data_IF_422197276885
#
_entry.id   IF_422197276885
#
_cell.length_a   1.000
_cell.length_b   1.000
_cell.length_c   1.000
_cell.angle_alpha   90.00
_cell.angle_beta   90.00
_cell.angle_gamma   90.00
#
_symmetry.space_group_name_H-M   'P 1'
#
loop_
_entity.id
_entity.type
_entity.pdbx_description
1 polymer ?
#
# COMPACT_ATOMS: atom_id res chain seq x y z
N UNK A 1 17.78 29.09 38.23
CA UNK A 1 17.05 28.76 37.09
C UNK A 1 16.87 28.89 35.86
N UNK A 2 18.58 29.58 35.22
CA UNK A 2 18.55 29.69 33.90
C UNK A 2 18.71 28.30 33.79
N UNK A 3 19.63 27.57 33.93
CA UNK A 3 20.98 26.28 33.77
C UNK A 3 19.53 25.42 32.99
N UNK A 4 18.36 24.96 33.85
CA UNK A 4 18.10 24.00 33.51
C UNK A 4 16.86 24.47 32.23
N UNK A 5 16.66 25.92 31.65
CA UNK A 5 16.01 25.94 30.47
C UNK A 5 16.93 25.98 29.53
N UNK A 6 18.25 26.81 29.54
CA UNK A 6 19.51 26.33 28.42
C UNK A 6 19.68 24.83 28.13
N UNK A 7 19.80 24.22 29.18
CA UNK A 7 19.93 22.70 28.44
C UNK A 7 18.83 22.19 27.93
N UNK A 8 17.33 22.09 28.41
CA UNK A 8 16.19 22.01 27.57
C UNK A 8 16.35 22.45 26.04
N UNK A 9 16.49 23.66 26.18
CA UNK A 9 16.53 23.99 24.44
C UNK A 9 17.81 23.16 23.76
N UNK A 10 19.25 23.17 24.32
CA UNK A 10 20.24 22.78 23.34
C UNK A 10 19.94 20.85 23.19
N UNK A 11 19.34 20.19 24.44
CA UNK A 11 19.04 18.91 23.91
C UNK A 11 17.96 19.02 22.75
N UNK A 12 16.68 19.89 23.17
CA UNK A 12 15.86 19.96 21.75
C UNK A 12 16.25 20.23 20.48
N UNK A 13 17.37 21.39 20.34
CA UNK A 13 17.92 21.34 18.96
C UNK A 13 18.98 20.19 18.39
N UNK A 14 19.73 19.53 19.52
CA UNK A 14 20.56 18.41 19.15
C UNK A 14 19.80 17.42 18.40
N UNK A 15 18.57 16.85 19.88
CA UNK A 15 17.85 16.23 18.68
C UNK A 15 16.64 15.98 17.47
N UNK A 16 16.94 17.18 17.09
CA UNK A 16 16.36 17.58 15.88
C UNK A 16 17.11 17.56 14.82
N UNK A 17 18.20 17.87 15.38
CA UNK A 17 19.15 17.95 14.05
C UNK A 17 19.65 16.01 13.89
N UNK A 18 19.65 15.70 15.25
CA UNK A 18 20.28 14.25 15.27
C UNK A 18 18.83 13.47 13.99
N UNK A 19 17.80 13.76 14.29
CA UNK A 19 16.26 12.51 14.12
C UNK A 19 16.65 13.36 12.54
N UNK A 20 16.58 14.95 11.60
CA UNK A 20 16.58 15.18 10.47
C UNK A 20 17.79 14.60 9.58
N UNK A 21 18.95 14.67 10.50
CA UNK A 21 20.50 14.31 9.86
C UNK A 21 20.61 13.17 9.41
N UNK A 22 19.08 11.99 10.33
CA UNK A 22 18.93 10.44 10.05
C UNK A 22 17.97 10.30 9.33
N UNK A 23 17.29 11.14 8.87
CA UNK A 23 16.10 11.26 7.87
C UNK A 23 16.76 11.16 6.67
N UNK A 24 17.62 12.54 6.42
CA UNK A 24 18.11 12.78 5.28
C UNK A 24 19.24 11.62 4.82
N UNK A 25 19.84 11.30 5.82
CA UNK A 25 21.06 10.29 5.43
C UNK A 25 20.65 8.70 4.74
N UNK A 26 19.49 7.95 5.64
CA UNK A 26 18.25 7.16 5.44
C UNK A 26 17.72 6.76 3.64
N UNK A 27 16.79 8.01 4.07
CA UNK A 27 15.75 8.51 2.91
C UNK A 27 15.94 9.14 2.14
N UNK A 28 16.77 10.84 2.33
CA UNK A 28 16.45 11.90 1.00
C UNK A 28 17.94 11.36 0.25
N UNK A 29 19.55 10.88 0.51
CA UNK A 29 20.23 10.70 0.20
C UNK A 29 20.23 9.15 -1.19
N UNK A 30 19.39 8.41 -0.20
CA UNK A 30 19.25 7.08 -1.31
C UNK A 30 18.19 8.14 -2.62
N UNK A 31 17.38 8.57 -2.26
CA UNK A 31 16.14 8.78 -3.04
C UNK A 31 17.22 10.12 -4.18
N UNK A 32 18.01 10.77 -3.78
CA UNK A 32 18.76 11.57 -4.49
C UNK A 32 19.40 11.05 -5.21
N UNK A 33 20.39 10.06 -4.92
CA UNK A 33 21.31 9.22 -5.52
C UNK A 33 20.27 8.61 -6.66
N UNK A 34 19.47 7.74 -6.48
CA UNK A 34 17.92 6.83 -7.68
C UNK A 34 17.74 8.04 -8.64
N UNK A 35 17.39 9.53 -8.52
CA UNK A 35 17.38 10.50 -9.21
C UNK A 35 18.46 11.11 -9.78
N UNK A 36 19.59 10.83 -9.96
CA UNK A 36 20.48 11.61 -10.45
C UNK A 36 21.19 10.70 -10.91
N UNK A 37 21.46 9.32 -10.68
CA UNK A 37 21.69 8.56 -12.20
C UNK A 37 20.65 8.01 -12.59
N UNK A 38 19.13 8.15 -12.80
CA UNK A 38 17.91 8.66 -13.85
C UNK A 38 18.73 9.83 -14.72
N UNK A 39 19.29 10.58 -14.44
CA UNK A 39 19.41 12.01 -15.46
C UNK A 39 20.95 11.90 -15.66
N UNK A 40 21.91 11.26 -15.29
CA UNK A 40 23.11 11.19 -15.89
C UNK A 40 23.50 11.59 -16.90
N UNK A 41 22.57 10.72 -17.86
CA UNK A 41 22.76 10.50 -19.15
C UNK A 41 21.61 11.92 -19.97
N UNK A 42 21.26 12.70 -19.20
CA UNK A 42 20.06 13.62 -20.16
C UNK A 42 18.97 13.14 -19.74
N UNK A 43 17.92 14.08 -20.35
CA UNK A 43 16.08 13.33 -20.26
C UNK A 43 15.90 12.55 -21.67
N UNK A 44 16.82 12.79 -22.75
CA UNK A 44 16.85 11.85 -23.97
C UNK A 44 16.46 10.75 -23.54
N UNK A 45 17.68 9.36 -22.44
CA UNK A 45 17.23 8.18 -22.82
C UNK A 45 16.25 8.00 -21.70
N UNK A 46 15.51 9.05 -20.52
CA UNK A 46 14.86 8.79 -19.73
C UNK A 46 13.76 8.66 -20.31
N UNK A 47 13.04 9.57 -21.81
CA UNK A 47 11.86 9.47 -22.53
C UNK A 47 11.77 8.20 -23.32
N UNK A 48 12.94 7.52 -23.88
CA UNK A 48 13.15 6.33 -24.48
C UNK A 48 12.69 5.40 -23.76
N UNK A 49 13.42 5.28 -22.66
CA UNK A 49 12.99 4.40 -21.55
C UNK A 49 11.27 3.98 -21.22
N UNK A 50 10.90 5.64 -20.80
CA UNK A 50 9.28 5.48 -21.09
C UNK A 50 8.58 5.18 -22.34
N UNK A 51 8.79 5.12 -23.34
CA UNK A 51 8.28 5.11 -24.62
C UNK A 51 8.61 3.18 -24.92
N UNK A 52 9.54 2.48 -24.43
CA UNK A 52 9.61 1.03 -24.63
C UNK A 52 8.20 0.17 -24.25
N UNK A 53 7.42 -0.64 -24.80
CA UNK A 53 6.42 -1.44 -24.99
C UNK A 53 6.34 -1.92 -23.41
N UNK A 54 7.59 -2.64 -23.03
CA UNK A 54 7.49 -3.39 -21.42
C UNK A 54 7.32 -2.56 -20.24
N UNK A 55 8.00 -1.83 -20.25
CA UNK A 55 8.02 -0.58 -19.64
C UNK A 55 6.63 0.10 -19.34
N UNK A 56 6.24 0.48 -19.95
CA UNK A 56 4.33 0.71 -20.39
C UNK A 56 3.73 -0.23 -19.90
N UNK A 57 3.82 -1.43 -20.49
CA UNK A 57 2.99 -2.70 -20.08
C UNK A 57 2.80 -2.68 -18.17
N UNK A 58 4.37 -2.80 -17.79
CA UNK A 58 4.81 -3.45 -16.66
C UNK A 58 4.32 -1.97 -15.65
N UNK A 59 4.30 -0.91 -15.86
CA UNK A 59 3.29 0.34 -15.47
C UNK A 59 1.92 0.15 -15.34
N UNK A 60 1.44 -0.51 -16.66
CA UNK A 60 -0.15 -0.72 -16.65
C UNK A 60 -0.81 -1.62 -15.99
N UNK A 61 0.18 -2.64 -15.44
CA UNK A 61 -0.44 -3.88 -14.95
C UNK A 61 -0.14 -3.55 -13.02
N UNK A 62 0.67 -3.14 -12.94
CA UNK A 62 1.11 -2.42 -11.60
C UNK A 62 0.18 -1.66 -10.88
N UNK A 63 0.06 -0.68 -12.00
CA UNK A 63 -1.03 0.23 -11.69
C UNK A 63 -2.19 -0.22 -11.55
N UNK A 64 -3.04 -1.51 -12.45
CA UNK A 64 -4.11 -1.98 -12.86
C UNK A 64 -4.44 -3.08 -11.09
N UNK A 65 -2.81 -3.44 -10.80
CA UNK A 65 -2.82 -4.57 -9.69
C UNK A 65 -3.31 -3.71 -8.54
N UNK A 66 -2.33 -2.88 -8.43
CA UNK A 66 -2.96 -1.35 -7.31
C UNK A 66 -3.75 -1.06 -7.22
N UNK A 67 -4.81 -0.67 -8.47
CA UNK A 67 -6.09 -0.35 -8.04
C UNK A 67 -6.77 -1.27 -7.61
N UNK A 68 -7.37 -2.46 -8.28
CA UNK A 68 -8.12 -3.57 -7.45
C UNK A 68 -7.68 -3.96 -6.34
N UNK A 69 -6.53 -4.20 -6.12
CA UNK A 69 -5.85 -4.20 -4.37
C UNK A 69 -6.77 -3.23 -3.76
N UNK A 70 -6.54 -1.79 -4.13
CA UNK A 70 -7.00 -0.99 -3.42
C UNK A 70 -8.47 -1.11 -2.93
N UNK A 71 -9.62 -1.81 -4.38
CA UNK A 71 -10.47 -1.40 -4.26
C UNK A 71 -11.01 -2.54 -3.34
N UNK A 72 -10.41 -3.77 -3.36
CA UNK A 72 -10.38 -4.66 -2.55
C UNK A 72 -10.52 -4.21 -0.76
N UNK A 73 -9.42 -3.73 -0.89
CA UNK A 73 -9.22 -3.68 0.76
C UNK A 73 -9.79 -2.66 1.25
N UNK A 74 -10.63 -1.79 0.36
CA UNK A 74 -11.44 -0.54 0.74
C UNK A 74 -12.44 -1.20 0.96
N UNK A 75 -13.25 -1.93 0.24
CA UNK A 75 -14.72 -2.26 0.58
C UNK A 75 -14.83 -3.58 2.15
N UNK A 76 -13.46 -4.97 1.89
CA UNK A 76 -13.43 -5.34 3.25
C UNK A 76 -12.79 -5.00 4.17
N UNK A 77 -12.23 -3.62 3.79
CA UNK A 77 -11.21 -3.37 4.81
C UNK A 77 -12.27 -2.50 5.91
N UNK A 78 -13.30 -1.70 5.47
CA UNK A 78 -14.23 -1.15 5.89
C UNK A 78 -15.07 -1.80 6.61
N UNK A 79 -15.65 -2.84 5.98
CA UNK A 79 -16.48 -4.14 6.39
C UNK A 79 -15.95 -4.60 7.49
N UNK A 80 -14.57 -5.16 7.70
CA UNK A 80 -13.86 -5.51 8.61
C UNK A 80 -13.42 -4.84 9.96
N UNK A 81 -13.20 -3.69 9.58
CA UNK A 81 -13.17 -2.53 11.10
C UNK A 81 -14.89 -2.42 11.37
N UNK A 82 -15.85 -2.35 10.67
CA UNK A 82 -17.40 -2.47 11.35
C UNK A 82 -17.35 -3.78 11.91
N UNK A 83 -16.92 -4.52 11.65
CA UNK A 83 -16.97 -5.28 12.55
C UNK A 83 -16.36 -6.20 13.87
N UNK A 84 -15.16 -5.35 13.72
CA UNK A 84 -14.00 -5.13 14.67
C UNK A 84 -14.86 -4.20 15.71
N UNK A 85 -15.47 -3.54 15.47
CA UNK A 85 -16.03 -2.18 16.46
C UNK A 85 -17.17 -2.47 16.61
N UNK A 86 -18.25 -2.39 16.24
CA UNK A 86 -19.53 -2.29 16.20
C UNK A 86 -20.45 -3.74 17.11
N UNK A 87 -19.46 -4.77 16.61
CA UNK A 87 -19.43 -6.15 16.96
C UNK A 87 -18.93 -6.91 17.60
N UNK A 88 -19.76 -7.29 19.01
CA UNK A 88 -18.93 -8.61 19.79
C UNK A 88 -18.81 -10.24 19.49
N UNK A 89 -18.25 -10.55 18.84
CA UNK A 89 -18.51 -12.33 18.95
C UNK A 89 -17.65 -12.93 19.03
N UNK A 90 -17.91 -14.35 19.18
CA UNK A 90 -16.56 -15.27 19.63
C UNK A 90 -15.84 -15.31 18.52
N UNK A 91 -14.16 -15.07 18.92
CA UNK A 91 -13.11 -15.19 17.83
C UNK A 91 -12.58 -13.45 17.09
N UNK A 92 -13.53 -12.68 17.97
CA UNK A 92 -12.80 -11.05 17.88
C UNK A 92 -11.73 -10.48 17.63
N UNK A 93 -11.15 -11.51 18.76
CA UNK A 93 -9.26 -11.60 19.07
C UNK A 93 -8.54 -11.91 17.94
N UNK A 94 -9.08 -13.24 17.76
CA UNK A 94 -8.12 -13.98 16.92
C UNK A 94 -8.53 -13.32 15.13
N UNK A 95 -9.71 -13.05 14.94
CA UNK A 95 -9.74 -11.87 13.71
C UNK A 95 -9.09 -10.65 13.76
N UNK A 96 -8.53 -9.87 14.69
CA UNK A 96 -7.78 -9.06 14.76
C UNK A 96 -6.11 -8.85 14.62
N UNK A 97 -6.04 -10.51 15.27
CA UNK A 97 -4.31 -10.44 15.18
C UNK A 97 -4.45 -11.14 13.76
N UNK A 98 -5.43 -12.04 13.13
CA UNK A 98 -5.36 -12.07 11.53
C UNK A 98 -5.32 -11.09 10.73
N UNK A 99 -5.45 -9.98 10.97
CA UNK A 99 -5.68 -8.50 10.15
C UNK A 99 -4.13 -8.25 10.14
N UNK A 100 -3.51 -8.59 11.41
CA UNK A 100 -2.07 -7.98 11.52
C UNK A 100 -0.81 -8.86 10.70
N UNK A 101 -1.34 -10.24 10.77
CA UNK A 101 -0.86 -11.05 10.04
C UNK A 101 0.00 -10.69 8.94
N UNK A 102 -0.23 -10.63 7.81
CA UNK A 102 0.56 -9.46 6.58
C UNK A 102 1.59 -8.87 6.65
N UNK A 103 1.25 -7.85 8.24
CA UNK A 103 2.40 -7.45 8.65
C UNK A 103 3.60 -7.51 9.28
N UNK A 104 3.56 -9.17 10.10
CA UNK A 104 4.51 -9.69 10.48
C UNK A 104 4.92 -10.98 9.66
N UNK A 105 4.22 -11.45 8.49
CA UNK A 105 4.92 -12.40 7.64
C UNK A 105 5.42 -11.92 6.61
N UNK A 106 6.75 -12.38 6.14
CA UNK A 106 7.81 -12.20 5.22
C UNK A 106 6.53 -12.01 3.46
N UNK A 107 6.50 -11.11 3.02
CA UNK A 107 5.75 -11.34 1.94
C UNK A 107 6.45 -12.45 0.73
N UNK A 108 7.29 -12.73 0.64
CA UNK A 108 7.84 -14.16 -0.19
C UNK A 108 6.67 -15.14 0.48
N UNK A 109 6.43 -15.60 1.91
CA UNK A 109 6.18 -16.20 2.46
C UNK A 109 4.58 -16.60 1.88
N UNK A 110 3.86 -15.22 2.14
CA UNK A 110 2.20 -14.93 1.28
C UNK A 110 2.72 -15.41 0.06
N UNK A 111 3.44 -15.31 -0.85
CA UNK A 111 3.16 -15.45 -2.25
C UNK A 111 2.94 -16.98 -2.60
N UNK A 112 4.32 -17.82 -1.66
CA UNK A 112 4.34 -18.61 -1.68
C UNK A 112 3.19 -20.23 -0.72
N UNK A 113 2.59 -19.50 -0.04
CA UNK A 113 1.10 -19.72 0.49
C UNK A 113 -0.19 -19.33 -0.38
N UNK A 114 -0.23 -18.25 -1.33
CA UNK A 114 -1.14 -18.22 -2.41
C UNK A 114 -0.58 -19.38 -3.68
N UNK A 115 0.66 -19.42 -3.95
CA UNK A 115 0.73 -20.78 -4.57
C UNK A 115 0.39 -22.38 -4.54
N UNK A 116 0.68 -22.47 -2.52
CA UNK A 116 0.07 -23.93 -2.05
C UNK A 116 -1.70 -23.75 -2.42
N UNK A 117 -2.30 -22.43 -2.49
CA UNK A 117 -3.83 -22.78 -2.24
C UNK A 117 -4.31 -22.32 -3.68
N UNK A 118 -3.46 -21.68 -4.24
CA UNK A 118 -4.12 -21.15 -6.16
C UNK A 118 -3.59 -21.67 -7.24
N UNK A 119 -2.26 -22.43 -6.73
CA UNK A 119 -2.27 -22.96 -8.37
C UNK A 119 -2.40 -24.37 -8.94
N UNK A 120 -2.66 -24.49 -10.05
CA UNK A 120 -3.94 -25.42 -10.82
C UNK A 120 -3.16 -26.59 -11.43
N UNK A 121 -2.13 -26.77 -10.86
CA UNK A 121 -0.95 -28.57 -10.67
C UNK A 121 -1.30 -29.05 -9.12
N UNK A 122 -0.81 -27.61 -8.45
CA UNK A 122 -0.84 -28.85 -7.04
C UNK A 122 -1.47 -28.03 -5.51
N UNK A 123 -2.09 -26.72 -6.12
CA UNK A 123 -2.85 -25.92 -5.42
C UNK A 123 -4.31 -26.31 -4.66
N UNK A 124 -4.67 -26.02 -3.76
CA UNK A 124 -5.64 -26.88 -2.76
C UNK A 124 -7.31 -26.14 -3.22
N UNK A 125 -7.22 -25.12 -4.28
CA UNK A 125 -8.48 -24.78 -4.89
C UNK A 125 -7.57 -24.39 -6.26
N UNK A 126 -6.96 -24.44 -6.86
CA UNK A 126 -5.93 -23.89 -8.36
C UNK A 126 -6.98 -24.77 -8.84
N UNK A 127 -7.05 -26.28 -8.86
CA UNK A 127 -7.35 -27.39 -10.35
C UNK A 127 -8.98 -26.68 -10.31
N UNK A 128 -9.71 -26.68 -9.89
CA UNK A 128 -10.89 -26.59 -9.52
C UNK A 128 -11.25 -25.07 -10.19
N UNK A 129 -10.71 -23.93 -9.67
CA UNK A 129 -10.31 -22.61 -10.69
C UNK A 129 -9.96 -22.78 -11.87
N UNK A 130 -8.68 -23.34 -12.46
CA UNK A 130 -8.46 -23.60 -14.18
C UNK A 130 -9.88 -24.24 -14.54
N UNK A 131 -10.32 -24.90 -13.95
CA UNK A 131 -11.73 -25.99 -14.79
C UNK A 131 -12.31 -25.02 -14.90
N UNK A 132 -13.11 -24.30 -14.13
CA UNK A 132 -13.90 -23.06 -14.27
C UNK A 132 -13.48 -21.63 -15.39
N UNK A 133 -12.27 -21.50 -15.70
CA UNK A 133 -11.75 -20.72 -16.73
C UNK A 133 -10.85 -20.14 -15.83
N UNK A 134 -10.90 -19.70 -14.70
CA UNK A 134 -9.96 -18.89 -13.79
C UNK A 134 -8.36 -19.60 -13.39
N UNK A 135 -7.29 -18.83 -14.21
CA UNK A 135 -6.16 -18.80 -13.86
C UNK A 135 -5.88 -17.72 -13.19
N UNK A 136 -5.10 -18.01 -11.69
CA UNK A 136 -4.60 -17.10 -10.34
C UNK A 136 -3.56 -16.96 -10.71
N UNK A 137 -2.56 -18.01 -10.50
CA UNK A 137 -0.75 -18.38 -10.42
C UNK A 137 -0.59 -17.93 -11.61
N UNK A 138 0.65 -17.35 -11.88
CA UNK A 138 1.16 -17.00 -13.05
C UNK A 138 -0.03 -16.08 -14.00
N UNK A 139 -0.46 -15.18 -13.59
CA UNK A 139 -1.68 -14.48 -13.85
C UNK A 139 -2.15 -13.21 -13.28
N UNK A 140 -2.59 -12.02 -14.25
CA UNK A 140 -3.04 -10.86 -12.98
C UNK A 140 -3.86 -10.90 -11.94
N UNK A 141 -4.90 -11.67 -11.72
CA UNK A 141 -5.12 -12.28 -10.53
C UNK A 141 -4.62 -12.32 -9.40
N UNK A 142 -3.72 -13.17 -9.82
CA UNK A 142 -2.50 -13.80 -8.35
C UNK A 142 -1.93 -12.48 -7.74
N UNK A 143 -1.57 -11.69 -9.06
CA UNK A 143 -1.09 -10.73 -8.47
C UNK A 143 -1.81 -9.33 -7.70
N UNK A 144 -3.34 -9.12 -8.12
CA UNK A 144 -4.15 -8.33 -7.35
C UNK A 144 -4.06 -8.91 -5.49
N UNK A 145 -4.45 -10.19 -5.93
CA UNK A 145 -4.57 -10.92 -4.30
C UNK A 145 -3.60 -11.09 -3.80
N UNK A 146 -2.27 -10.52 -4.21
CA UNK A 146 -0.88 -10.52 -3.34
C UNK A 146 -1.03 -9.31 -2.55
N UNK A 147 -1.28 -8.17 -3.64
CA UNK A 147 -0.84 -7.16 -3.18
C UNK A 147 -1.72 -6.60 -2.36
N UNK A 148 -3.30 -7.15 -2.66
CA UNK A 148 -4.70 -6.59 -1.72
C UNK A 148 -4.19 -7.48 -0.10
N UNK A 149 -3.73 -8.77 -0.38
CA UNK A 149 -3.36 -9.57 1.10
C UNK A 149 -1.79 -8.62 1.83
N UNK A 150 -1.37 -8.03 1.24
CA UNK A 150 -0.46 -7.60 2.16
C UNK A 150 -0.47 -6.14 2.17
N UNK A 151 -1.33 -5.36 1.45
CA UNK A 151 -2.12 -4.25 2.09
C UNK A 151 -2.80 -3.57 2.46
N UNK A 152 -3.71 -5.05 3.02
CA UNK A 152 -4.92 -4.96 3.41
C UNK A 152 -4.72 -4.41 4.54
N UNK A 153 -4.27 -4.62 5.58
CA UNK A 153 -4.11 -4.19 7.33
C UNK A 153 -3.89 -2.77 6.88
N UNK A 154 -3.56 -2.06 5.91
CA UNK A 154 -3.53 -0.33 6.09
C UNK A 154 -4.53 0.08 6.40
N UNK A 155 -5.92 -0.11 5.48
CA UNK A 155 -7.12 0.55 5.24
C UNK A 155 -7.58 0.46 6.78
N UNK A 156 -7.70 -1.27 7.47
CA UNK A 156 -8.20 -1.64 8.84
C UNK A 156 -7.57 -0.78 10.16
N UNK A 157 -6.24 -0.45 10.01
CA UNK A 157 -5.49 0.01 11.09
C UNK A 157 -5.84 1.98 10.98
N UNK A 158 -6.39 2.04 9.81
CA UNK A 158 -6.62 3.69 10.09
C UNK A 158 -8.07 3.85 10.26
N UNK A 159 -8.60 2.80 10.10
CA UNK A 159 -10.38 3.31 10.16
C UNK A 159 -11.26 2.92 11.50
N UNK A 160 -10.46 1.67 11.87
CA UNK A 160 -10.78 1.44 13.31
C UNK A 160 -10.66 1.71 14.77
N UNK A 161 -9.62 2.64 14.91
CA UNK A 161 -9.49 4.05 15.83
C UNK A 161 -10.14 5.21 15.84
N UNK A 162 -10.73 5.96 14.37
CA UNK A 162 -12.25 6.59 13.91
C UNK A 162 -13.00 6.26 14.65
N UNK A 163 -13.30 4.74 13.86
CA UNK A 163 -14.61 4.30 14.49
C UNK A 163 -14.75 4.25 16.04
N UNK A 164 -14.12 3.72 16.71
CA UNK A 164 -13.89 4.00 17.84
C UNK A 164 -13.91 4.62 18.66
N UNK A 165 -13.16 6.09 18.69
CA UNK A 165 -13.23 7.52 18.85
C UNK A 165 -14.66 8.17 18.77
N UNK A 166 -15.83 8.03 17.85
CA UNK A 166 -17.30 8.44 17.14
C UNK A 166 -17.42 8.16 18.33
N UNK A 167 -17.80 6.81 18.66
CA UNK A 167 -18.58 5.48 19.03
C UNK A 167 -20.08 5.26 18.47
N UNK A 168 -20.79 4.71 18.93
CA UNK A 168 -22.04 4.86 18.37
C UNK A 168 -23.60 5.26 18.68
N UNK A 169 -23.41 6.95 19.34
CA UNK A 169 -24.73 7.35 19.73
C UNK A 169 -24.82 8.25 18.59
N UNK A 170 -24.49 8.37 17.68
CA UNK A 170 -25.09 8.69 16.45
C UNK A 170 -25.86 7.88 15.57
N UNK A 171 -25.23 6.51 15.45
CA UNK A 171 -25.91 5.75 14.64
C UNK A 171 -27.16 5.62 15.47
N UNK A 172 -26.61 4.97 16.91
CA UNK A 172 -28.20 4.70 17.64
C UNK A 172 -29.42 5.85 17.18
N UNK A 173 -29.07 6.93 17.29
CA UNK A 173 -30.17 8.24 17.58
C UNK A 173 -30.62 7.97 15.89
N UNK A 174 -29.69 8.38 14.61
CA UNK A 174 -30.21 7.40 13.36
C UNK A 174 -31.51 6.37 13.44
N UNK A 175 -30.86 5.29 13.92
CA UNK A 175 -31.69 4.15 14.23
C UNK A 175 -33.42 4.43 14.69
N UNK A 176 -33.04 5.19 16.04
CA UNK A 176 -34.20 5.16 16.35
C UNK A 176 -35.28 6.46 15.82
N UNK A 177 -34.67 6.70 15.17
CA UNK A 177 -35.63 8.16 13.72
C UNK A 177 -36.13 7.30 12.91
N UNK A 178 -35.52 5.78 12.99
CA UNK A 178 -36.42 4.83 11.53
C UNK A 178 -35.39 5.13 10.90
N UNK A 179 -33.92 4.88 10.60
CA UNK A 179 -32.99 5.37 9.82
C UNK A 179 -32.85 3.41 9.15
N UNK A 180 -32.75 3.40 8.17
CA UNK A 180 -31.98 1.82 7.86
C UNK A 180 -30.35 1.46 8.49
N UNK A 181 -30.17 0.22 8.47
CA UNK A 181 -28.65 0.52 8.81
C UNK A 181 -27.43 0.75 7.34
N UNK A 182 -28.18 0.59 5.96
CA UNK A 182 -27.29 1.54 4.38
C UNK A 182 -27.82 2.86 4.85
N UNK A 183 -28.53 3.61 5.48
CA UNK A 183 -28.95 4.82 5.57
C UNK A 183 -28.14 5.14 6.50
N UNK A 184 -28.07 4.46 7.48
CA UNK A 184 -26.99 4.98 8.83
C UNK A 184 -25.71 5.08 8.77
N UNK A 185 -25.07 4.05 7.85
CA UNK A 185 -23.94 3.76 7.45
C UNK A 185 -23.49 5.16 6.22
N UNK A 186 -24.26 5.34 5.27
CA UNK A 186 -23.86 5.92 4.11
C UNK A 186 -24.08 7.83 4.60
N UNK A 187 -24.78 8.08 5.15
CA UNK A 187 -25.32 9.54 6.29
C UNK A 187 -24.54 9.89 7.62
N UNK A 188 -24.18 8.85 7.75
CA UNK A 188 -23.45 8.65 9.13
C UNK A 188 -22.16 8.15 9.43
N UNK A 189 -21.68 7.08 9.30
CA UNK A 189 -20.87 6.59 9.79
C UNK A 189 -19.37 6.51 8.59
N UNK A 190 -20.23 6.36 7.25
CA UNK A 190 -18.85 7.02 6.08
C UNK A 190 -18.26 8.25 5.49
N UNK A 191 -19.25 9.38 6.35
CA UNK A 191 -18.62 10.77 6.28
C UNK A 191 -18.12 11.29 7.50
N UNK A 192 -18.06 10.26 8.53
CA UNK A 192 -17.59 10.32 9.76
C UNK A 192 -15.91 9.50 9.70
N UNK A 193 -15.88 9.08 8.77
CA UNK A 193 -14.64 8.11 8.87
C UNK A 193 -13.96 8.21 7.74
N UNK A 194 -14.34 9.13 6.94
CA UNK A 194 -13.83 9.96 5.33
C UNK A 194 -12.98 9.87 5.39
N UNK A 195 -12.25 10.35 6.51
CA UNK A 195 -10.72 11.28 6.16
C UNK A 195 -9.63 9.89 6.35
N UNK A 196 -10.14 8.81 7.29
CA UNK A 196 -9.22 7.68 8.24
C UNK A 196 -9.15 7.04 6.54
N UNK A 197 -10.37 6.99 5.88
CA UNK A 197 -10.50 5.85 5.06
C UNK A 197 -9.72 6.55 3.84
N UNK A 198 -9.84 7.70 3.38
CA UNK A 198 -8.75 8.12 2.73
C UNK A 198 -7.59 8.01 3.13
N UNK A 199 -6.97 8.43 4.06
CA UNK A 199 -5.80 8.30 4.54
C UNK A 199 -5.04 6.65 4.39
N UNK A 200 -5.94 5.64 4.57
CA UNK A 200 -5.92 4.20 4.33
C UNK A 200 -5.74 3.93 2.93
N UNK A 201 -6.77 4.36 2.13
CA UNK A 201 -6.65 4.18 0.88
C UNK A 201 -5.42 4.31 0.12
N UNK A 202 -4.89 5.38 0.48
CA UNK A 202 -3.74 5.69 0.27
C UNK A 202 -2.27 5.53 0.65
N UNK A 203 -2.50 4.72 1.83
CA UNK A 203 -1.63 4.31 2.32
C UNK A 203 -1.38 2.53 1.38
N UNK A 204 -2.88 2.43 1.28
CA UNK A 204 -2.53 1.12 0.70
C UNK A 204 -2.07 1.24 -1.02
N UNK A 205 -2.82 2.14 -1.28
CA UNK A 205 -2.12 2.57 -3.06
C UNK A 205 -0.48 2.17 -2.97
N UNK A 206 -0.19 3.08 -1.80
CA UNK A 206 1.08 3.69 -2.17
C UNK A 206 2.29 2.14 -1.87
N UNK A 207 1.56 1.25 -0.92
CA UNK A 207 2.22 0.19 -0.66
C UNK A 207 2.43 -1.07 -1.68
N UNK A 208 0.96 -0.78 -2.12
CA UNK A 208 0.90 -1.56 -3.60
C UNK A 208 1.28 -1.52 -5.09
N UNK A 209 2.08 -0.02 -4.66
CA UNK A 209 2.87 0.55 -6.08
C UNK A 209 4.04 -0.27 -5.71
N UNK A 210 4.52 -0.16 -4.27
CA UNK A 210 5.82 -1.32 -4.34
C UNK A 210 5.89 -2.65 -3.97
N UNK A 211 4.70 -3.07 -4.18
CA UNK A 211 5.25 -4.24 -4.09
C UNK A 211 5.85 -5.42 -4.75
N UNK A 212 6.38 -6.09 -4.41
CA UNK A 212 7.74 -7.25 -4.93
C UNK A 212 7.89 -8.24 -4.66
N UNK A 213 7.98 -8.74 -3.16
CA UNK A 213 8.02 -9.82 -2.77
C UNK A 213 7.40 -11.18 -3.02
N UNK A 214 5.95 -10.54 -2.88
CA UNK A 214 4.78 -11.27 -3.14
C UNK A 214 4.42 -11.76 -4.44
N UNK A 215 4.38 -10.46 -5.13
CA UNK A 215 3.95 -10.74 -6.63
C UNK A 215 5.14 -11.52 -7.69
N UNK A 216 6.29 -11.55 -7.07
CA UNK A 216 7.58 -11.95 -7.55
C UNK A 216 7.49 -13.41 -7.72
N UNK A 217 6.80 -13.92 -6.39
CA UNK A 217 6.29 -15.76 -6.19
C UNK A 217 4.65 -15.99 -7.30
N UNK A 218 4.02 -14.94 -7.17
CA UNK A 218 2.89 -15.41 -7.81
C UNK A 218 2.82 -15.18 -9.18
N UNK A 219 3.49 -13.95 -9.58
CA UNK A 219 3.34 -13.45 -11.21
C UNK A 219 4.45 -14.19 -12.19
N UNK A 220 5.44 -14.56 -11.54
CA UNK A 220 6.53 -15.11 -12.29
C UNK A 220 7.48 -14.38 -13.04
N UNK A 221 6.89 -13.12 -13.11
CA UNK A 221 7.87 -12.24 -13.65
C UNK A 221 7.70 -12.39 -15.49
N UNK A 222 6.88 -12.77 -16.04
CA UNK A 222 6.94 -13.15 -17.22
C UNK A 222 6.90 -11.92 -18.19
N UNK A 223 8.22 -10.97 -18.85
CA UNK A 223 7.84 -9.84 -19.56
C UNK A 223 6.21 -10.07 -20.56
N UNK A 224 5.88 -8.39 -20.86
CA UNK A 224 4.75 -8.35 -21.57
C UNK A 224 3.25 -9.14 -20.73
N UNK A 225 3.47 -9.80 -20.09
CA UNK A 225 2.24 -10.72 -19.51
C UNK A 225 2.34 -10.45 -17.79
N UNK A 226 3.28 -10.84 -17.07
CA UNK A 226 2.59 -10.43 -15.62
C UNK A 226 3.88 -9.77 -14.92
N UNK A 227 4.88 -9.69 -15.49
CA UNK A 227 5.95 -8.37 -14.84
C UNK A 227 5.38 -6.87 -14.78
N UNK A 228 5.49 -6.82 -13.43
CA UNK A 228 5.31 -5.28 -12.82
C UNK A 228 6.36 -4.46 -12.71
N UNK A 229 6.07 -3.49 -12.64
CA UNK A 229 7.52 -2.65 -12.78
C UNK A 229 8.60 -2.52 -11.90
N UNK A 230 8.41 -2.99 -10.55
CA UNK A 230 9.42 -3.62 -9.31
C UNK A 230 9.79 -4.61 -9.92
N UNK A 231 9.63 -5.68 -10.48
CA UNK A 231 10.14 -6.55 -11.45
C UNK A 231 10.64 -6.32 -12.54
N UNK A 232 10.67 -5.61 -13.21
CA UNK A 232 11.05 -5.11 -14.23
C UNK A 232 11.82 -4.18 -13.77
N UNK A 233 12.15 -3.31 -12.94
CA UNK A 233 13.44 -2.68 -12.09
C UNK A 233 14.46 -3.37 -11.71
N UNK A 234 13.84 -4.75 -11.08
CA UNK A 234 14.93 -5.44 -10.64
C UNK A 234 15.42 -5.96 -11.62
N UNK A 235 14.90 -6.44 -12.85
CA UNK A 235 15.62 -7.99 -13.92
C UNK A 235 16.83 -7.02 -14.64
N UNK A 236 16.05 -5.76 -15.05
CA UNK A 236 16.69 -4.31 -15.91
C UNK A 236 18.53 -3.87 -14.71
N UNK A 237 17.96 -4.05 -13.75
CA UNK A 237 19.26 -3.97 -12.80
C UNK A 237 20.33 -5.38 -13.00
N UNK A 238 19.65 -6.02 -12.79
CA UNK A 238 20.70 -7.24 -12.79
C UNK A 238 21.47 -7.80 -14.27
N UNK A 239 20.89 -6.86 -15.02
CA UNK A 239 21.77 -7.13 -16.27
C UNK A 239 22.96 -5.88 -16.93
N UNK A 240 23.76 -6.52 -17.26
CA UNK A 240 24.97 -5.34 -17.71
C UNK A 240 24.15 -4.56 -18.93
N UNK A 241 25.21 -3.30 -18.55
CA UNK A 241 24.51 -2.42 -19.87
C UNK A 241 23.77 -0.90 -19.33
N UNK A 242 23.93 -0.07 -20.45
CA UNK A 242 23.56 1.17 -19.75
C UNK A 242 22.49 1.54 -19.87
N UNK A 243 21.72 1.14 -20.98
CA UNK A 243 20.46 0.99 -21.45
C UNK A 243 19.51 0.12 -20.52
N UNK A 244 20.25 -0.94 -19.94
CA UNK A 244 19.39 -1.68 -18.99
C UNK A 244 19.59 -1.26 -17.47
N UNK A 245 20.52 -0.18 -17.48
CA UNK A 245 20.56 0.76 -15.86
C UNK A 245 19.50 1.98 -16.08
N UNK A 246 19.78 2.86 -17.31
CA UNK A 246 18.90 3.66 -17.22
C UNK A 246 17.22 3.14 -17.01
N UNK A 247 17.00 1.97 -17.68
CA UNK A 247 15.54 1.75 -17.56
C UNK A 247 14.91 1.44 -15.77
N UNK A 248 15.97 1.04 -15.50
CA UNK A 248 15.55 0.63 -13.93
C UNK A 248 15.95 1.53 -13.14
N UNK A 249 17.03 2.94 -13.36
CA UNK A 249 16.79 3.91 -12.69
C UNK A 249 15.22 5.05 -12.69
N UNK A 250 15.25 4.88 -14.10
CA UNK A 250 14.08 5.66 -14.51
C UNK A 250 12.75 4.90 -14.00
N UNK A 251 12.42 3.68 -14.20
CA UNK A 251 11.25 3.24 -13.72
C UNK A 251 11.20 3.09 -12.05
N UNK A 252 12.36 3.20 -11.67
CA UNK A 252 12.49 3.30 -9.93
C UNK A 252 12.18 4.42 -9.89
N UNK A 253 12.77 5.84 -10.32
CA UNK A 253 12.13 7.01 -9.94
C UNK A 253 11.07 7.42 -9.85
N UNK A 254 10.53 6.95 -11.20
CA UNK A 254 8.91 7.01 -11.20
C UNK A 254 7.94 6.31 -10.49
N UNK A 255 8.15 5.11 -10.42
CA UNK A 255 7.38 4.30 -9.08
C UNK A 255 7.72 4.95 -7.50
N UNK A 256 8.70 5.50 -7.22
CA UNK A 256 9.02 6.69 -6.50
C UNK A 256 8.13 7.90 -6.43
N UNK A 257 8.31 8.52 -7.59
CA UNK A 257 7.71 9.80 -7.39
C UNK A 257 6.01 9.73 -7.35
N UNK A 258 5.46 8.63 -8.27
CA UNK A 258 4.08 8.28 -7.89
C UNK A 258 3.43 8.08 -6.11
N UNK A 259 4.12 7.28 -5.91
CA UNK A 259 4.17 6.62 -4.67
C UNK A 259 3.83 8.36 -3.62
N UNK A 260 4.99 8.86 -3.49
CA UNK A 260 4.97 10.28 -3.21
C UNK A 260 4.38 11.15 -2.97
N UNK A 261 4.33 11.50 -4.25
CA UNK A 261 3.04 12.54 -5.16
C UNK A 261 1.54 11.53 -4.48
N UNK A 262 1.36 10.70 -4.24
CA UNK A 262 0.25 10.32 -3.69
C UNK A 262 -0.49 10.51 -2.29
N UNK A 263 1.52 10.03 -1.43
CA UNK A 263 1.20 10.25 0.45
C UNK A 263 1.11 12.15 0.72
N UNK A 264 1.70 12.80 -0.52
CA UNK A 264 1.53 14.37 -0.24
C UNK A 264 0.38 15.35 -0.57
N UNK A 265 -0.36 14.46 -1.69
CA UNK A 265 -2.02 15.31 -1.89
C UNK A 265 -2.52 14.60 -0.44
N UNK A 266 -2.39 13.45 -0.29
CA UNK A 266 -3.50 13.07 0.48
C UNK A 266 -3.06 13.48 2.20
N UNK A 267 -1.58 13.78 2.31
CA UNK A 267 -1.31 14.44 3.54
C UNK A 267 -1.53 16.23 3.76
N UNK A 268 -1.81 16.42 2.61
CA UNK A 268 -2.14 18.21 2.14
C UNK A 268 -3.67 18.36 2.62
N UNK A 269 -4.71 17.55 2.53
CA UNK A 269 -5.53 17.59 2.59
C UNK A 269 -6.23 16.89 3.93
N UNK A 270 -5.51 16.57 4.73
CA UNK A 270 -5.75 16.48 6.11
C UNK A 270 -6.17 17.71 6.92
N UNK A 271 -7.40 17.66 7.68
CA UNK A 271 -7.57 18.36 8.27
C UNK A 271 -6.77 19.03 9.53
N UNK A 272 -6.22 19.99 9.98
CA UNK A 272 -5.38 19.98 11.30
C UNK A 272 -6.78 19.51 12.46
N UNK A 273 -6.02 18.98 12.91
CA UNK A 273 -6.64 18.60 14.31
C UNK A 273 -6.01 19.71 14.90
N UNK A 274 -7.43 20.60 15.13
CA UNK A 274 -6.81 21.60 16.18
C UNK A 274 -6.12 21.14 17.47
N UNK A 275 -5.35 21.84 17.85
CA UNK A 275 -4.67 21.86 19.06
C UNK A 275 -6.09 22.44 20.11
N UNK A 276 -6.40 21.44 21.12
CA UNK A 276 -7.50 22.24 21.97
C UNK A 276 -6.79 23.55 22.41
N UNK A 277 -6.84 24.75 22.46
CA UNK A 277 -6.51 26.11 22.92
C UNK A 277 -6.98 25.77 24.09
#
# INVERSE_FOLDING_TARGET
MGDVAVSRTVTRWTLRVLVVGYLILLVIWPVTLVARETFANGLAPVIDALREPEVIFAFQLTLSAAFWAVVINTIFGVGISLLLVRYTFPGRRTLNALVDLPLAVSPVVVGLSLVLVYSGRTGWLGGSLEQAGLQVIYAPPGIILATAFVSMPLVIREVVPVLQEIGTEQEQAATSLGASGLQTFARITLPAIRWALLYGVVLSLARSLGEFGAVKIVSGGVAMRTQTATLLVEERYQQFGVENSIIAYTAAFILALIAVLALVVVTSFRPDKGTPR
#
